data_IF_997797217528
#
_entry.id   IF_997797217528
#
_cell.length_a   1.000
_cell.length_b   1.000
_cell.length_c   1.000
_cell.angle_alpha   90.00
_cell.angle_beta   90.00
_cell.angle_gamma   90.00
#
_symmetry.space_group_name_H-M   'P 1'
#
loop_
_entity.id
_entity.type
_entity.pdbx_description
1 polymer ?
#
# COMPACT_ATOMS: atom_id res chain seq x y z
N UNK A 1 -11.20 -9.43 -27.70
CA UNK A 1 -10.96 -10.62 -26.35
C UNK A 1 -9.33 -10.04 -25.84
N UNK A 2 -9.64 -9.00 -25.07
CA UNK A 2 -8.66 -8.66 -24.10
C UNK A 2 -7.86 -9.74 -23.10
N UNK A 3 -7.60 -10.62 -23.17
CA UNK A 3 -6.96 -11.00 -22.17
C UNK A 3 -6.34 -10.18 -21.31
N UNK A 4 -6.80 -10.40 -19.96
CA UNK A 4 -6.71 -9.79 -18.83
C UNK A 4 -5.71 -10.77 -18.12
N UNK A 5 -4.69 -11.25 -18.26
CA UNK A 5 -3.49 -12.42 -17.52
C UNK A 5 -3.00 -10.97 -16.58
N UNK A 6 -3.55 -10.88 -15.56
CA UNK A 6 -3.48 -10.12 -14.12
C UNK A 6 -3.78 -10.86 -13.89
N UNK A 7 -3.65 -12.10 -12.69
CA UNK A 7 -4.42 -12.24 -11.41
C UNK A 7 -4.32 -10.75 -9.98
N UNK A 8 -5.62 -11.06 -9.60
CA UNK A 8 -5.34 -9.78 -8.90
C UNK A 8 -4.23 -10.73 -7.91
N UNK A 9 -3.18 -9.65 -7.06
CA UNK A 9 -2.23 -9.91 -6.06
C UNK A 9 -3.15 -10.29 -4.97
N UNK A 10 -3.95 -11.63 -4.69
CA UNK A 10 -4.19 -11.85 -3.38
C UNK A 10 -3.27 -11.74 -2.77
N UNK A 11 -3.42 -10.97 -1.00
CA UNK A 11 -3.06 -11.48 -0.23
C UNK A 11 -2.71 -12.76 0.03
N UNK A 12 -1.19 -13.35 -0.29
CA UNK A 12 -0.77 -14.68 -0.19
C UNK A 12 -0.92 -15.02 1.45
N UNK A 13 -1.62 -14.07 2.53
CA UNK A 13 -1.61 -14.78 4.11
C UNK A 13 -2.80 -13.73 4.66
N UNK A 14 -4.06 -13.91 4.23
CA UNK A 14 -5.09 -13.33 4.85
C UNK A 14 -5.10 -13.29 6.16
N UNK A 15 -4.15 -14.38 7.32
CA UNK A 15 -4.68 -14.61 8.34
C UNK A 15 -4.22 -13.64 8.97
N UNK A 16 -2.62 -12.68 9.04
CA UNK A 16 -1.90 -12.27 9.11
C UNK A 16 -2.97 -10.84 9.53
N UNK A 17 -3.11 -10.26 8.72
CA UNK A 17 -4.08 -9.37 8.77
C UNK A 17 -5.77 -9.16 9.42
N UNK A 18 -5.76 -10.30 10.03
CA UNK A 18 -6.92 -10.92 10.93
C UNK A 18 -6.58 -10.45 11.85
N UNK A 19 -5.57 -11.07 12.03
CA UNK A 19 -4.61 -11.27 13.52
C UNK A 19 -4.46 -9.90 13.89
N UNK A 20 -3.71 -9.11 13.28
CA UNK A 20 -3.61 -7.58 13.47
C UNK A 20 -4.55 -6.91 13.99
N UNK A 21 -5.75 -6.91 12.86
CA UNK A 21 -7.36 -6.36 13.51
C UNK A 21 -7.99 -7.23 14.80
N UNK A 22 -8.01 -8.46 15.06
CA UNK A 22 -7.99 -8.92 16.37
C UNK A 22 -7.14 -7.81 17.78
N UNK A 23 -6.01 -7.65 16.80
CA UNK A 23 -5.21 -7.54 18.31
C UNK A 23 -5.64 -5.85 18.00
N UNK A 24 -5.68 -5.36 17.23
CA UNK A 24 -6.13 -3.58 17.20
C UNK A 24 -7.46 -3.18 18.36
N UNK A 25 -8.54 -4.58 18.07
CA UNK A 25 -9.62 -4.27 18.84
C UNK A 25 -9.36 -4.94 20.57
N UNK A 26 -8.86 -5.80 20.82
CA UNK A 26 -8.35 -6.08 21.94
C UNK A 26 -7.61 -5.13 22.85
N UNK A 27 -6.60 -4.42 22.41
CA UNK A 27 -5.44 -3.90 22.53
C UNK A 27 -6.08 -2.71 23.77
N UNK A 28 -5.34 -2.87 24.90
CA UNK A 28 -5.50 -2.10 26.18
C UNK A 28 -5.11 -0.27 25.78
N UNK A 29 -4.23 -0.48 24.85
CA UNK A 29 -3.86 0.70 24.86
C UNK A 29 -3.63 0.87 23.39
N UNK A 30 -4.77 0.91 22.27
CA UNK A 30 -5.24 1.48 21.09
C UNK A 30 -3.62 2.28 20.01
N UNK A 31 -3.29 1.69 19.01
CA UNK A 31 -2.50 2.83 18.62
C UNK A 31 -3.13 3.19 17.20
N UNK A 32 -2.84 4.53 16.71
CA UNK A 32 -3.57 5.29 15.31
C UNK A 32 -3.18 3.62 14.34
N UNK A 33 -2.15 3.60 14.05
CA UNK A 33 -1.42 2.97 12.98
C UNK A 33 -1.18 1.48 13.56
N UNK A 34 -1.51 0.36 12.74
CA UNK A 34 -1.18 -0.93 12.95
C UNK A 34 -0.73 -1.70 11.09
N UNK A 35 0.66 -1.65 11.31
CA UNK A 35 1.34 -1.92 10.07
C UNK A 35 1.51 -3.65 10.48
N UNK A 36 1.46 -4.47 9.24
CA UNK A 36 1.11 -5.50 8.91
C UNK A 36 2.57 -6.19 8.04
N UNK A 37 3.18 -6.69 8.21
CA UNK A 37 4.30 -7.29 7.08
C UNK A 37 5.99 -6.58 7.56
N UNK A 38 6.33 -7.32 6.77
CA UNK A 38 8.09 -6.33 7.02
C UNK A 38 8.11 -5.20 6.20
N UNK A 39 7.61 -5.40 5.27
CA UNK A 39 7.79 -3.67 3.84
C UNK A 39 6.48 -3.05 4.73
N UNK A 40 5.75 -3.33 5.38
CA UNK A 40 4.69 -1.99 6.06
C UNK A 40 5.79 -1.59 7.32
N UNK A 41 6.41 -2.42 7.77
CA UNK A 41 7.56 -2.09 9.20
C UNK A 41 8.97 -1.05 8.59
N UNK A 42 9.27 -1.64 7.46
CA UNK A 42 10.80 -0.95 7.11
C UNK A 42 10.74 0.01 5.63
N UNK A 43 9.48 -0.68 4.69
CA UNK A 43 9.87 0.35 3.72
C UNK A 43 8.81 1.48 4.09
N UNK A 44 7.22 1.00 4.06
CA UNK A 44 6.52 2.41 4.28
C UNK A 44 6.89 3.19 5.77
N UNK A 45 6.65 2.97 6.63
CA UNK A 45 6.33 3.81 8.11
C UNK A 45 8.15 4.75 7.60
N UNK A 46 8.89 4.08 7.30
CA UNK A 46 10.39 5.35 7.40
C UNK A 46 9.73 6.27 5.93
N UNK A 47 8.58 6.05 4.95
CA UNK A 47 8.18 6.78 4.45
C UNK A 47 7.62 8.10 4.26
N UNK A 48 6.55 7.32 5.84
CA UNK A 48 5.85 8.66 6.33
C UNK A 48 6.17 9.30 7.15
N UNK A 49 7.41 9.35 7.08
CA UNK A 49 8.37 10.75 8.10
C UNK A 49 8.60 10.95 7.24
N UNK A 50 9.75 10.94 5.54
CA UNK A 50 9.91 11.85 4.78
C UNK A 50 8.77 13.05 3.83
N UNK A 51 8.88 14.24 4.06
CA UNK A 51 8.46 15.15 3.35
C UNK A 51 7.52 14.31 2.13
N UNK A 52 6.85 14.84 1.41
CA UNK A 52 5.73 14.24 0.78
C UNK A 52 6.23 14.72 -0.84
N UNK A 53 7.44 15.40 -1.04
CA UNK A 53 8.09 15.45 -2.06
C UNK A 53 9.19 14.09 -2.61
N UNK A 54 9.19 13.95 -1.47
CA UNK A 54 10.70 12.83 -1.18
C UNK A 54 10.14 11.69 -1.37
N UNK A 55 8.79 11.43 -0.75
CA UNK A 55 8.35 10.02 -1.00
C UNK A 55 7.53 9.95 -1.85
N UNK A 56 7.49 10.93 -2.93
CA UNK A 56 6.58 10.67 -4.26
C UNK A 56 7.73 10.48 -5.09
N UNK A 57 9.28 11.05 -4.62
CA UNK A 57 10.12 10.69 -5.74
C UNK A 57 10.58 9.37 -5.85
N UNK A 58 10.68 8.81 -4.83
CA UNK A 58 11.07 6.68 -4.18
C UNK A 58 10.05 6.42 -4.66
N UNK A 59 8.53 6.54 -4.67
CA UNK A 59 7.60 5.53 -5.19
C UNK A 59 7.25 6.23 -6.67
N UNK A 60 8.55 6.85 -7.48
CA UNK A 60 8.04 7.28 -9.03
C UNK A 60 7.16 7.61 -9.36
N UNK A 61 6.43 8.40 -7.98
CA UNK A 61 5.40 9.71 -8.99
C UNK A 61 6.10 11.53 -8.78
N UNK A 62 5.81 11.67 -9.35
CA UNK A 62 4.23 11.77 -10.80
C UNK A 62 4.39 11.26 -12.11
N UNK A 63 4.10 9.42 -12.16
CA UNK A 63 3.34 9.67 -13.62
C UNK A 63 2.20 10.07 -13.19
N UNK A 64 1.62 11.13 -13.80
CA UNK A 64 0.48 11.15 -13.93
C UNK A 64 -0.43 10.52 -14.27
N UNK A 65 -1.30 10.39 -13.09
CA UNK A 65 -2.54 9.22 -13.88
C UNK A 65 -3.35 10.00 -14.97
N UNK A 66 -3.21 10.94 -15.18
CA UNK A 66 -3.69 11.94 -16.13
C UNK A 66 -3.24 12.04 -17.44
N UNK A 67 -1.55 11.67 -17.35
CA UNK A 67 -1.53 11.41 -18.87
C UNK A 67 -1.31 9.85 -19.67
N UNK A 68 -1.60 9.00 -18.43
CA UNK A 68 -2.14 7.48 -18.72
C UNK A 68 -3.28 7.58 -19.16
N UNK A 69 -4.15 8.36 -18.72
CA UNK A 69 -5.59 8.04 -19.04
C UNK A 69 -5.87 9.21 -20.64
N UNK A 70 -5.04 10.06 -21.40
CA UNK A 70 -5.12 10.27 -22.66
C UNK A 70 -4.48 9.58 -23.08
N UNK A 71 -3.07 8.84 -23.17
CA UNK A 71 -2.76 7.64 -23.60
C UNK A 71 -3.51 6.71 -23.71
N UNK A 72 -4.63 6.39 -22.88
CA UNK A 72 -5.39 5.46 -22.89
C UNK A 72 -6.93 5.70 -23.91
N UNK A 73 -7.24 6.71 -24.27
CA UNK A 73 -7.94 7.79 -25.27
C UNK A 73 -8.09 7.99 -26.43
N UNK A 74 -6.41 7.77 -26.66
CA UNK A 74 -6.46 7.25 -28.18
C UNK A 74 -6.36 5.83 -28.92
#
# INVERSE_FOLDING_TARGET
MKNFIGKPRICRRPEIVAETMEHALFAEYPKLDYYIGIDAKYFFRPLEFLPNFVADYILGWPAPYGELIEELKK
#
